data_IF_789320427158
#
_entry.id   IF_789320427158
#
_cell.length_a   1.000
_cell.length_b   1.000
_cell.length_c   1.000
_cell.angle_alpha   90.00
_cell.angle_beta   90.00
_cell.angle_gamma   90.00
#
_symmetry.space_group_name_H-M   'P 1'
#
loop_
_entity.id
_entity.type
_entity.pdbx_description
1 polymer ?
#
# COMPACT_ATOMS: atom_id res chain seq x y z
N UNK A 1 -7.19 -9.37 -7.54
CA UNK A 1 -7.00 -9.70 -8.62
C UNK A 1 -8.06 -8.99 -9.74
N UNK A 2 -8.78 -8.36 -8.85
CA UNK A 2 -9.97 -7.97 -9.55
C UNK A 2 -10.01 -6.91 -10.38
N UNK A 3 -10.22 -6.96 -12.03
CA UNK A 3 -9.82 -5.74 -13.05
C UNK A 3 -11.19 -4.63 -12.65
N UNK A 4 -11.03 -3.43 -13.12
CA UNK A 4 -11.69 -2.33 -12.71
C UNK A 4 -11.18 -1.47 -13.81
N UNK A 5 -12.32 0.02 -14.86
CA UNK A 5 -11.85 0.72 -15.73
C UNK A 5 -12.43 1.89 -14.58
N UNK A 6 -11.86 3.19 -14.53
CA UNK A 6 -11.93 4.13 -13.98
C UNK A 6 -12.62 4.76 -14.90
N UNK A 7 -13.57 5.72 -15.07
CA UNK A 7 -14.50 6.54 -16.11
C UNK A 7 -14.04 8.14 -15.04
N UNK A 8 -12.81 8.59 -16.20
CA UNK A 8 -12.68 9.95 -15.69
C UNK A 8 -13.07 11.11 -16.76
N UNK A 9 -13.24 12.19 -16.30
CA UNK A 9 -13.71 13.55 -16.79
C UNK A 9 -13.15 14.51 -15.94
N UNK A 10 -12.50 15.61 -16.74
CA UNK A 10 -11.66 16.83 -15.74
C UNK A 10 -10.68 16.42 -15.00
N UNK A 11 -9.98 15.36 -14.83
CA UNK A 11 -9.32 15.24 -13.83
C UNK A 11 -9.58 14.75 -12.20
N UNK A 12 -11.11 14.08 -12.67
CA UNK A 12 -11.92 13.89 -11.65
C UNK A 12 -12.44 12.09 -12.02
N UNK A 13 -12.57 11.24 -11.20
CA UNK A 13 -12.86 9.79 -11.22
C UNK A 13 -14.46 10.17 -11.07
N UNK A 14 -15.17 9.69 -12.16
CA UNK A 14 -16.60 9.70 -11.52
C UNK A 14 -17.44 8.51 -11.24
N UNK A 15 -16.59 7.49 -11.50
CA UNK A 15 -16.82 6.39 -10.97
C UNK A 15 -16.43 5.25 -11.96
N UNK A 16 -16.84 3.86 -11.20
CA UNK A 16 -15.78 2.59 -11.32
C UNK A 16 -16.53 1.50 -11.41
N UNK A 17 -16.38 0.77 -12.93
CA UNK A 17 -17.13 -0.52 -13.11
C UNK A 17 -15.60 -1.52 -12.93
N UNK A 18 -16.55 -2.64 -12.61
CA UNK A 18 -15.66 -4.02 -12.84
C UNK A 18 -15.16 -4.50 -14.04
N UNK A 19 -14.06 -4.85 -14.58
CA UNK A 19 -14.31 -5.37 -16.20
C UNK A 19 -14.33 -6.91 -16.04
N UNK A 20 -14.81 -7.42 -16.99
CA UNK A 20 -14.42 -8.81 -17.29
C UNK A 20 -12.99 -10.06 -16.76
N UNK A 21 -12.58 -9.75 -15.66
CA UNK A 21 -11.14 -10.22 -15.37
C UNK A 21 -11.76 -11.41 -15.32
N UNK A 22 -10.41 -12.27 -15.00
CA UNK A 22 -10.64 -13.80 -14.59
C UNK A 22 -11.07 -14.25 -13.07
N UNK A 23 -10.77 -12.95 -12.22
CA UNK A 23 -10.83 -13.72 -10.58
C UNK A 23 -12.56 -12.89 -10.49
N UNK A 24 -12.82 -11.51 -11.19
CA UNK A 24 -13.92 -10.93 -10.55
C UNK A 24 -15.07 -11.00 -11.66
N UNK A 25 -15.28 -10.90 -12.77
CA UNK A 25 -16.06 -11.45 -14.06
C UNK A 25 -16.97 -10.31 -13.77
N UNK A 26 -16.76 -9.03 -13.71
CA UNK A 26 -17.56 -7.39 -13.81
C UNK A 26 -17.99 -7.41 -12.32
N UNK A 27 -17.55 -8.14 -11.47
CA UNK A 27 -17.95 -7.98 -9.46
C UNK A 27 -17.01 -7.40 -9.44
N UNK A 28 -17.17 -6.04 -8.51
CA UNK A 28 -16.66 -5.24 -7.35
C UNK A 28 -16.90 -5.55 -6.07
N UNK A 29 -16.32 -5.46 -4.93
CA UNK A 29 -16.26 -5.44 -3.79
C UNK A 29 -16.57 -3.46 -3.44
N UNK A 30 -17.10 -3.04 -2.08
CA UNK A 30 -16.94 -1.33 -1.95
C UNK A 30 -15.48 -1.11 -1.62
N UNK A 31 -14.60 -1.82 -1.64
CA UNK A 31 -13.29 -1.02 -1.95
C UNK A 31 -12.82 -0.61 -3.33
N UNK A 32 -13.16 -2.14 -4.44
CA UNK A 32 -13.12 -1.19 -5.61
C UNK A 32 -13.87 -0.59 -6.17
N UNK A 33 -15.20 -0.31 -5.59
CA UNK A 33 -16.43 0.62 -6.35
C UNK A 33 -16.53 1.54 -5.80
N UNK A 34 -16.19 1.76 -4.20
CA UNK A 34 -15.75 3.42 -4.03
C UNK A 34 -14.60 3.59 -3.36
N UNK A 35 -13.70 2.77 -3.13
CA UNK A 35 -12.43 3.43 -2.52
C UNK A 35 -11.25 4.20 -3.25
N UNK A 36 -11.77 4.67 -4.44
CA UNK A 36 -11.44 5.88 -4.87
C UNK A 36 -11.77 7.48 -4.43
N UNK A 37 -12.76 7.78 -3.38
CA UNK A 37 -13.21 8.58 -3.07
C UNK A 37 -11.93 9.56 -2.20
N UNK A 38 -11.14 8.98 -1.71
CA UNK A 38 -9.78 9.36 -1.11
C UNK A 38 -9.39 10.70 -2.27
N UNK A 39 -8.90 9.82 -3.02
CA UNK A 39 -8.12 10.47 -4.24
C UNK A 39 -8.71 11.63 -4.83
N UNK A 40 -9.85 12.50 -4.12
CA UNK A 40 -10.17 13.60 -4.31
C UNK A 40 -11.07 14.12 -2.80
N UNK A 41 -10.71 13.79 -1.83
CA UNK A 41 -11.51 14.02 -0.49
C UNK A 41 -10.76 15.14 0.09
N UNK A 42 -11.51 16.35 0.11
CA UNK A 42 -11.37 17.60 1.07
C UNK A 42 -10.37 17.79 1.68
N UNK A 43 -9.47 17.05 2.96
CA UNK A 43 -8.70 16.61 3.78
C UNK A 43 -7.55 16.21 2.78
N UNK A 44 -7.34 15.93 1.47
CA UNK A 44 -6.62 15.17 0.90
C UNK A 44 -5.44 16.24 1.26
N UNK A 45 -4.08 15.93 1.36
CA UNK A 45 -3.14 16.99 1.10
C UNK A 45 -2.41 16.91 -0.14
N UNK A 46 -2.02 18.04 -0.70
CA UNK A 46 -1.67 18.29 -1.95
C UNK A 46 -0.57 19.14 -2.13
N UNK A 47 0.18 19.32 -0.99
CA UNK A 47 1.43 19.60 -1.00
C UNK A 47 2.22 19.13 0.22
N UNK A 48 3.22 19.59 0.25
CA UNK A 48 4.11 18.74 1.08
C UNK A 48 3.92 20.07 2.37
N UNK A 49 4.16 19.24 3.46
CA UNK A 49 3.86 20.04 4.66
C UNK A 49 5.42 19.50 5.17
N UNK A 50 6.10 20.64 6.07
CA UNK A 50 7.22 20.79 6.97
C UNK A 50 6.29 21.34 8.70
N UNK A 51 6.69 20.35 9.37
CA UNK A 51 6.34 20.99 10.76
C UNK A 51 6.91 22.12 11.26
N UNK A 52 6.18 23.26 12.15
CA UNK A 52 6.93 24.39 12.49
C UNK A 52 7.88 24.57 13.09
N UNK A 53 8.67 25.24 13.15
CA UNK A 53 9.75 25.39 14.55
C UNK A 53 8.97 25.76 15.98
N UNK A 54 9.93 24.39 16.65
CA UNK A 54 8.88 24.56 18.30
C UNK A 54 7.80 24.31 18.36
N UNK A 55 7.11 23.07 17.06
CA UNK A 55 5.98 22.42 17.25
C UNK A 55 6.56 21.10 17.91
N UNK A 56 6.00 20.48 19.16
CA UNK A 56 6.19 19.54 19.50
C UNK A 56 6.13 18.39 18.72
N UNK A 57 6.86 17.00 18.98
CA UNK A 57 6.34 15.87 18.10
C UNK A 57 5.76 15.17 19.59
N UNK A 58 4.03 15.47 19.10
CA UNK A 58 3.44 14.22 20.36
C UNK A 58 3.52 13.11 20.24
N UNK A 59 3.40 12.12 20.91
CA UNK A 59 3.12 10.87 21.04
C UNK A 59 2.06 10.60 20.67
N UNK A 60 1.42 11.27 20.88
CA UNK A 60 -0.80 11.06 20.54
C UNK A 60 -0.63 11.47 18.83
N UNK A 61 -0.92 10.14 18.28
CA UNK A 61 -0.86 10.45 16.61
C UNK A 61 -2.50 10.59 16.42
N UNK A 62 -3.27 10.85 17.48
CA UNK A 62 -4.58 11.29 16.80
C UNK A 62 -4.78 12.90 16.16
N UNK A 63 -4.11 13.40 15.13
CA UNK A 63 -4.60 14.43 14.56
C UNK A 63 -5.87 15.56 13.99
N UNK A 64 -6.54 16.21 14.36
CA UNK A 64 -7.71 16.28 13.78
C UNK A 64 -7.46 17.23 12.04
N UNK A 65 -7.72 16.91 11.26
CA UNK A 65 -7.55 17.07 9.66
C UNK A 65 -7.64 18.79 9.58
N UNK A 66 -8.33 19.30 10.48
CA UNK A 66 -8.95 20.76 9.95
C UNK A 66 -7.78 21.01 10.63
N UNK A 67 -7.20 20.51 11.47
CA UNK A 67 -6.09 21.63 12.76
C UNK A 67 -4.48 21.33 12.35
N UNK A 68 -4.36 20.58 11.19
CA UNK A 68 -3.01 20.16 10.80
C UNK A 68 -2.33 20.78 10.55
N UNK A 69 -2.62 22.23 9.67
CA UNK A 69 -1.54 23.08 9.96
C UNK A 69 -1.65 24.26 10.63
N UNK A 70 -1.94 23.94 12.02
CA UNK A 70 -1.67 24.88 13.26
C UNK A 70 -0.10 23.99 13.54
N UNK A 71 0.23 22.71 13.11
CA UNK A 71 1.18 21.88 13.58
C UNK A 71 2.43 22.38 12.45
N UNK A 72 1.90 22.32 11.19
CA UNK A 72 2.61 22.55 9.55
C UNK A 72 2.35 23.39 9.14
N UNK A 73 3.39 23.64 8.57
CA UNK A 73 3.11 24.63 7.13
C UNK A 73 3.51 23.97 5.71
N UNK A 74 2.44 24.41 4.75
CA UNK A 74 2.47 23.67 3.28
C UNK A 74 4.06 24.80 3.07
N UNK A 75 5.09 23.97 2.04
CA UNK A 75 6.21 24.40 1.70
C UNK A 75 6.09 23.43 0.43
N UNK A 76 7.24 23.85 -0.98
CA UNK A 76 7.04 23.62 -1.99
C UNK A 76 8.01 22.71 -2.06
N UNK A 77 7.83 21.46 -3.06
CA UNK A 77 8.55 20.21 -3.38
C UNK A 77 9.97 20.29 -3.41
N UNK A 78 10.32 21.32 -3.81
CA UNK A 78 11.89 21.81 -3.93
C UNK A 78 12.52 21.64 -2.29
N UNK A 79 11.28 23.06 -1.55
CA UNK A 79 12.45 22.68 -0.08
C UNK A 79 11.74 21.77 0.68
N UNK A 80 11.03 21.56 0.89
CA UNK A 80 10.67 19.49 1.70
C UNK A 80 11.52 18.58 0.93
N UNK A 81 11.65 18.77 -0.37
CA UNK A 81 13.17 17.57 -0.80
C UNK A 81 14.19 17.57 -0.51
N UNK A 82 14.78 19.21 -0.31
CA UNK A 82 16.11 19.97 0.14
C UNK A 82 16.36 19.67 1.32
N UNK A 83 15.31 20.32 2.39
CA UNK A 83 14.99 19.48 3.69
C UNK A 83 15.22 18.26 4.34
N UNK A 84 14.68 17.23 4.00
CA UNK A 84 14.40 15.84 3.83
C UNK A 84 15.73 15.18 3.52
N UNK A 85 15.97 15.60 2.51
CA UNK A 85 17.29 14.85 1.43
C UNK A 85 18.45 15.49 2.34
N UNK A 86 18.84 16.40 2.74
CA UNK A 86 20.05 17.33 3.47
C UNK A 86 20.04 16.72 4.63
N UNK A 87 18.72 16.31 6.01
CA UNK A 87 18.98 16.03 7.23
C UNK A 87 19.00 13.97 7.04
N UNK A 88 18.83 13.56 5.76
CA UNK A 88 19.07 12.22 5.77
C UNK A 88 20.60 11.61 5.38
N UNK A 89 20.72 12.71 4.62
CA UNK A 89 22.27 13.06 3.86
C UNK A 89 23.28 12.99 5.07
N UNK A 90 23.35 14.10 5.74
CA UNK A 90 24.13 14.53 7.09
C UNK A 90 23.92 13.40 8.41
N UNK A 91 22.33 12.87 8.24
CA UNK A 91 22.90 11.44 9.40
C UNK A 91 23.61 10.14 8.70
N UNK A 92 23.68 9.98 7.35
CA UNK A 92 24.45 9.02 6.97
C UNK A 92 25.72 9.26 6.62
N UNK A 93 26.19 10.76 6.70
CA UNK A 93 27.60 10.89 6.65
C UNK A 93 28.27 11.29 8.11
N UNK A 94 27.48 11.30 9.04
CA UNK A 94 27.84 11.42 10.93
C UNK A 94 27.86 10.15 11.39
N UNK A 95 26.95 9.47 10.89
CA UNK A 95 26.47 8.05 11.89
C UNK A 95 26.47 6.41 10.55
N UNK A 96 26.87 6.85 9.37
CA UNK A 96 27.25 5.41 8.84
C UNK A 96 25.45 5.00 8.45
N UNK A 97 25.85 4.78 6.88
CA UNK A 97 24.29 3.94 6.36
C UNK A 97 23.58 3.19 7.49
N UNK A 98 24.48 2.86 8.23
CA UNK A 98 23.47 1.53 9.28
C UNK A 98 22.53 2.79 9.97
N UNK A 99 22.63 3.60 9.97
CA UNK A 99 21.72 4.26 11.12
C UNK A 99 20.47 4.64 9.91
N UNK A 100 20.21 4.54 8.87
CA UNK A 100 19.10 4.39 8.31
C UNK A 100 18.50 3.04 7.94
N UNK A 101 17.12 3.32 7.67
CA UNK A 101 16.32 2.18 7.19
C UNK A 101 15.12 2.96 6.48
N UNK A 102 15.10 1.87 5.79
CA UNK A 102 13.60 2.53 4.34
C UNK A 102 12.66 1.10 4.88
N UNK A 103 11.50 1.95 5.00
CA UNK A 103 10.07 0.77 4.75
C UNK A 103 9.65 0.90 3.35
N UNK A 104 9.19 -0.06 2.84
CA UNK A 104 8.40 0.11 1.14
C UNK A 104 6.85 -0.35 1.80
N UNK A 105 6.24 0.14 0.75
CA UNK A 105 4.37 -0.23 0.72
C UNK A 105 4.57 -1.16 -0.64
N UNK A 106 3.14 -2.43 -0.12
CA UNK A 106 2.41 -2.74 -1.64
C UNK A 106 1.67 -2.01 -2.61
N UNK A 107 1.58 -0.93 -1.87
CA UNK A 107 0.63 0.28 -3.09
C UNK A 107 1.04 0.84 -3.42
N UNK A 108 2.68 0.96 -3.93
CA UNK A 108 3.49 1.67 -4.67
C UNK A 108 3.07 0.36 -5.82
N UNK A 109 3.69 1.54 -7.50
CA UNK A 109 4.29 0.29 -8.46
C UNK A 109 5.23 -0.52 -8.50
N UNK A 110 5.27 -1.10 -9.10
CA UNK A 110 7.05 -1.81 -9.78
C UNK A 110 8.34 -0.69 -9.37
N UNK A 111 7.85 0.46 -9.92
CA UNK A 111 8.47 1.30 -10.42
C UNK A 111 8.88 2.24 -9.42
N UNK A 112 7.87 2.40 -8.33
CA UNK A 112 8.18 3.11 -6.71
C UNK A 112 9.40 1.64 -5.98
N UNK A 113 8.64 0.70 -5.83
CA UNK A 113 9.22 -0.25 -5.14
C UNK A 113 10.87 -0.25 -5.37
N UNK A 114 11.04 -0.60 -7.05
CA UNK A 114 12.31 -0.86 -7.50
C UNK A 114 13.06 0.60 -7.52
N UNK A 115 12.27 2.32 -7.13
CA UNK A 115 13.02 3.37 -6.79
C UNK A 115 13.59 3.80 -5.42
N UNK A 116 12.84 3.14 -4.32
CA UNK A 116 12.67 3.50 -3.12
C UNK A 116 13.81 2.61 -2.70
N UNK A 117 13.87 0.88 -3.16
CA UNK A 117 15.03 0.28 -2.84
C UNK A 117 16.97 0.63 -3.12
N UNK A 118 16.62 1.26 -4.62
CA UNK A 118 17.59 2.10 -5.10
C UNK A 118 18.09 2.87 -4.14
N UNK A 119 16.81 4.11 -4.00
CA UNK A 119 17.53 5.00 -2.83
C UNK A 119 17.96 4.57 -1.07
N UNK A 120 17.56 3.60 -1.03
CA UNK A 120 18.26 3.19 0.34
C UNK A 120 19.49 2.43 0.18
N UNK A 121 19.62 1.83 -0.66
CA UNK A 121 20.80 0.79 -1.22
C UNK A 121 21.99 1.80 -1.54
N UNK A 122 22.02 3.02 -2.81
CA UNK A 122 22.73 3.78 -3.13
C UNK A 122 22.93 5.01 -2.31
N UNK A 123 22.01 5.79 -2.03
CA UNK A 123 21.56 7.29 -1.29
C UNK A 123 21.79 6.98 0.19
N UNK A 124 21.52 5.69 0.46
CA UNK A 124 21.89 5.84 2.48
C UNK A 124 23.04 5.25 2.29
N UNK A 125 23.17 4.06 1.68
CA UNK A 125 24.41 3.46 2.03
C UNK A 125 23.95 2.22 2.51
N UNK A 126 22.90 1.64 2.38
CA UNK A 126 22.71 0.60 3.77
C UNK A 126 21.64 -0.73 2.83
N UNK A 127 21.51 -1.75 3.51
CA UNK A 127 20.66 -2.75 2.56
C UNK A 127 19.66 -2.76 4.17
N UNK A 128 19.15 -1.99 4.95
CA UNK A 128 18.27 -1.64 6.37
C UNK A 128 17.00 -1.55 5.48
N UNK A 129 16.37 -2.10 4.13
CA UNK A 129 15.29 -2.50 3.60
C UNK A 129 14.36 -3.49 3.47
N UNK A 130 13.32 -3.25 4.04
CA UNK A 130 12.21 -3.98 4.30
C UNK A 130 10.95 -3.87 3.31
N UNK A 131 10.21 -4.59 3.32
CA UNK A 131 8.35 -4.00 2.80
C UNK A 131 7.53 -4.35 3.84
N UNK A 132 6.21 -4.40 3.42
CA UNK A 132 5.12 -4.43 4.73
C UNK A 132 4.79 -5.98 4.81
N UNK A 133 5.35 -7.03 3.69
CA UNK A 133 5.23 -8.22 3.47
C UNK A 133 5.64 -8.46 4.85
N UNK A 134 6.47 -8.29 4.93
CA UNK A 134 7.25 -8.64 6.30
C UNK A 134 6.37 -8.90 7.25
N UNK A 135 5.38 -8.34 7.82
CA UNK A 135 4.60 -8.33 8.56
C UNK A 135 3.27 -8.82 8.05
N UNK A 136 2.78 -8.65 6.86
CA UNK A 136 1.96 -9.20 6.62
C UNK A 136 1.54 -10.74 6.39
N UNK A 137 2.77 -11.42 5.21
CA UNK A 137 2.31 -12.50 4.75
C UNK A 137 3.59 -13.25 4.59
N UNK A 138 5.28 -13.17 5.27
CA UNK A 138 6.42 -13.39 5.25
C UNK A 138 6.14 -15.20 5.79
N UNK A 139 5.24 -15.18 6.74
CA UNK A 139 5.29 -16.67 7.04
C UNK A 139 4.37 -17.11 6.03
N UNK A 140 3.23 -16.61 5.66
CA UNK A 140 2.97 -17.57 4.07
C UNK A 140 3.79 -18.13 2.90
N UNK A 141 4.52 -16.86 2.50
CA UNK A 141 5.79 -16.95 1.39
C UNK A 141 6.69 -17.93 2.29
N UNK A 142 7.07 -18.24 3.13
CA UNK A 142 8.01 -19.17 4.01
C UNK A 142 7.07 -20.70 3.60
N UNK A 143 5.83 -20.87 4.35
CA UNK A 143 5.17 -21.66 3.93
C UNK A 143 5.11 -22.23 2.71
N UNK A 144 4.75 -21.15 1.89
CA UNK A 144 4.31 -21.78 0.40
C UNK A 144 5.97 -22.32 -0.37
N UNK A 145 7.43 -21.59 0.12
CA UNK A 145 8.46 -22.05 -0.30
C UNK A 145 8.68 -23.24 0.16
N UNK A 146 8.83 -23.62 1.49
CA UNK A 146 8.64 -24.82 1.87
C UNK A 146 7.44 -25.88 1.33
N UNK A 147 6.14 -25.70 1.29
CA UNK A 147 5.65 -26.93 0.62
C UNK A 147 5.33 -26.97 -0.62
N UNK A 148 5.69 -26.12 -1.64
CA UNK A 148 5.24 -25.86 -3.20
C UNK A 148 6.07 -25.74 -3.95
N UNK A 149 7.64 -24.49 -3.50
CA UNK A 149 8.88 -24.51 -3.65
C UNK A 149 8.31 -23.29 -4.38
N UNK A 150 7.06 -22.40 -4.23
CA UNK A 150 7.03 -21.04 -4.96
C UNK A 150 6.03 -20.04 -3.83
N UNK A 151 6.71 -18.82 -4.17
CA UNK A 151 6.29 -17.76 -3.07
C UNK A 151 4.57 -17.51 -3.21
N UNK A 152 4.37 -18.01 -4.34
CA UNK A 152 2.58 -17.56 -4.59
C UNK A 152 2.00 -18.98 -4.81
N UNK A 153 0.43 -18.19 -4.29
CA UNK A 153 -0.20 -19.73 -4.82
C UNK A 153 -0.38 -19.95 -6.23
N UNK A 154 -0.84 -21.92 -6.72
CA UNK A 154 -0.63 -22.03 -7.46
C UNK A 154 -2.02 -22.05 -8.76
N UNK A 155 -3.24 -21.94 -7.88
CA UNK A 155 -4.45 -22.14 -8.28
C UNK A 155 -5.06 -20.97 -8.71
N UNK A 156 -5.99 -19.87 -9.43
CA UNK A 156 -7.03 -19.63 -9.92
C UNK A 156 -7.84 -19.52 -8.85
N UNK A 157 -8.18 -18.59 -8.26
CA UNK A 157 -9.23 -18.33 -7.54
C UNK A 157 -10.72 -19.35 -7.80
N UNK A 158 -11.15 -19.09 -9.29
CA UNK A 158 -11.91 -19.61 -10.22
C UNK A 158 -11.82 -21.37 -9.61
N UNK A 159 -10.81 -22.19 -9.38
CA UNK A 159 -11.25 -23.46 -9.38
C UNK A 159 -11.64 -23.85 -8.10
N UNK A 160 -12.07 -22.94 -6.81
CA UNK A 160 -12.91 -23.55 -5.63
C UNK A 160 -14.47 -23.59 -6.52
N UNK A 161 -14.87 -23.36 -7.32
CA UNK A 161 -16.23 -23.92 -8.00
C UNK A 161 -16.07 -25.30 -8.55
N UNK A 162 -14.73 -25.82 -8.89
CA UNK A 162 -14.79 -27.41 -8.77
C UNK A 162 -14.35 -28.42 -7.93
N UNK A 163 -14.52 -27.12 -6.66
CA UNK A 163 -13.98 -28.37 -5.58
C UNK A 163 -15.08 -29.02 -4.78
N UNK A 164 -15.07 -30.44 -4.33
CA UNK A 164 -15.73 -30.86 -3.83
C UNK A 164 -15.88 -30.80 -2.06
N UNK A 165 -14.71 -30.56 -1.78
CA UNK A 165 -14.70 -30.41 -0.40
C UNK A 165 -13.36 -28.30 -0.24
N UNK A 166 -14.17 -27.93 0.47
CA UNK A 166 -13.98 -26.23 0.26
C UNK A 166 -13.21 -26.38 2.26
N UNK A 167 -11.90 -26.27 2.65
CA UNK A 167 -11.38 -25.81 3.59
C UNK A 167 -10.93 -24.56 3.94
N UNK A 168 -11.52 -23.84 5.32
CA UNK A 168 -11.30 -22.69 5.38
C UNK A 168 -10.38 -22.27 6.82
N UNK A 169 -9.45 -21.82 7.01
CA UNK A 169 -8.96 -21.97 8.19
C UNK A 169 -8.24 -20.39 8.78
N UNK A 170 -8.78 -19.59 9.86
CA UNK A 170 -8.07 -18.48 10.22
C UNK A 170 -8.14 -17.09 9.10
N UNK A 171 -9.15 -17.80 8.31
CA UNK A 171 -9.47 -16.28 7.24
C UNK A 171 -11.10 -16.04 7.41
N UNK A 172 -11.15 -14.91 7.16
CA UNK A 172 -12.23 -14.27 6.53
C UNK A 172 -12.98 -14.03 5.59
N UNK A 173 -12.94 -14.50 4.50
CA UNK A 173 -13.17 -14.12 3.22
C UNK A 173 -14.19 -13.21 2.42
N UNK A 174 -14.98 -13.28 3.40
CA UNK A 174 -16.50 -11.96 3.36
C UNK A 174 -16.30 -10.74 3.73
N UNK A 175 -14.84 -10.81 4.67
CA UNK A 175 -14.36 -9.58 4.76
C UNK A 175 -13.49 -9.25 3.83
N UNK A 176 -12.33 -9.83 3.95
CA UNK A 176 -11.29 -9.32 3.37
C UNK A 176 -11.29 -9.79 1.61
N UNK A 177 -11.81 -10.69 1.11
CA UNK A 177 -11.83 -11.05 0.01
C UNK A 177 -13.25 -11.21 -0.67
N UNK A 178 -14.22 -10.09 -0.93
CA UNK A 178 -15.56 -10.46 -0.69
C UNK A 178 -16.16 -10.90 -1.99
N UNK A 179 -15.45 -10.21 -2.80
CA UNK A 179 -15.39 -10.84 -4.51
C UNK A 179 -14.74 -12.93 -4.28
N UNK A 180 -14.33 -13.36 -3.99
CA UNK A 180 -13.80 -14.32 -3.88
C UNK A 180 -14.66 -15.29 -2.97
N UNK A 181 -15.03 -14.51 -1.88
CA UNK A 181 -16.19 -15.20 -1.02
C UNK A 181 -17.46 -16.13 -1.84
N UNK A 182 -17.59 -14.93 -2.89
CA UNK A 182 -19.00 -15.00 -3.71
C UNK A 182 -19.19 -16.70 -4.27
N UNK A 183 -17.46 -16.84 -4.85
CA UNK A 183 -17.28 -17.92 -5.64
C UNK A 183 -17.19 -19.15 -4.63
N UNK A 184 -16.71 -18.98 -3.70
CA UNK A 184 -16.77 -20.06 -2.44
C UNK A 184 -18.50 -20.04 -1.86
N UNK A 185 -18.97 -19.42 -2.01
CA UNK A 185 -20.94 -19.56 -1.79
C UNK A 185 -21.59 -20.13 -2.64
N UNK A 186 -20.57 -19.84 -4.01
CA UNK A 186 -21.50 -20.25 -5.11
C UNK A 186 -21.33 -21.78 -5.38
N UNK A 187 -20.24 -22.23 -4.81
CA UNK A 187 -19.63 -23.73 -5.10
C UNK A 187 -20.04 -24.76 -4.01
N UNK A 188 -21.40 -23.85 -2.83
CA UNK A 188 -21.81 -25.01 -1.59
C UNK A 188 -23.17 -24.56 -2.28
#
# INVERSE_FOLDING_TARGET
>A
GCQLTYTVKDNKILYVEGRQGPANLGRLCVKGRYGFDYAHHPHRLTKPLIRREGAAKSGDFTMDPNRVLEVFREASWEEALALAGGKLAAIRDQHGGAALAGFGSAKGSNEEAYLFQKLVRTGFRTNNVDHCTRLCHASSVSALLEGIGSGAVSNPVMDVTRAEVIVIIGANPTVNHPVAATWIKNAV
#
